data_IF_818749275633
#
_entry.id   IF_818749275633
#
_cell.length_a   1.000
_cell.length_b   1.000
_cell.length_c   1.000
_cell.angle_alpha   90.00
_cell.angle_beta   90.00
_cell.angle_gamma   90.00
#
_symmetry.space_group_name_H-M   'P 1'
#
loop_
_entity.id
_entity.type
_entity.pdbx_description
1 polymer ?
#
# COMPACT_ATOMS: atom_id res chain seq x y z
N UNK A 1 -2.49 -6.00 -12.52
CA UNK A 1 -1.79 -6.35 -11.77
C UNK A 1 -1.63 -5.46 -10.70
N UNK A 2 -1.57 -5.86 -9.07
CA UNK A 2 -0.62 -5.23 -8.29
C UNK A 2 0.05 -6.24 -7.75
N UNK A 3 1.20 -6.04 -7.75
CA UNK A 3 2.45 -7.65 -7.09
C UNK A 3 3.78 -7.48 -6.79
N UNK A 4 3.81 -7.85 -5.95
CA UNK A 4 5.31 -7.55 -5.01
C UNK A 4 6.60 -8.58 -5.65
N UNK A 5 6.07 -9.26 -6.73
CA UNK A 5 7.37 -10.19 -7.20
C UNK A 5 8.65 -9.60 -8.17
N UNK A 6 9.82 -9.37 -7.37
CA UNK A 6 10.71 -8.91 -7.88
C UNK A 6 11.15 -9.10 -9.31
N UNK A 7 11.24 -8.04 -10.51
CA UNK A 7 11.83 -8.39 -11.85
C UNK A 7 10.71 -9.49 -12.74
N UNK A 8 9.63 -9.09 -12.41
CA UNK A 8 8.55 -9.77 -12.92
C UNK A 8 7.47 -8.44 -13.51
N UNK A 9 7.09 -8.56 -15.01
CA UNK A 9 7.46 -10.21 -15.63
C UNK A 9 8.49 -9.47 -16.74
N UNK A 10 8.83 -11.12 -17.59
CA UNK A 10 9.60 -10.84 -18.29
C UNK A 10 8.74 -10.43 -19.85
N UNK A 11 9.64 -9.38 -20.37
CA UNK A 11 8.71 -9.03 -21.60
C UNK A 11 8.82 -10.28 -23.10
N UNK A 12 9.26 -11.29 -22.66
CA UNK A 12 9.32 -12.00 -24.18
C UNK A 12 8.95 -13.24 -23.79
N UNK A 13 9.24 -13.74 -22.45
CA UNK A 13 7.87 -15.02 -21.83
C UNK A 13 7.96 -14.87 -20.82
N UNK A 14 6.34 -15.49 -20.32
CA UNK A 14 5.94 -15.75 -19.19
C UNK A 14 6.53 -16.56 -18.41
N UNK A 15 7.23 -16.40 -17.55
CA UNK A 15 7.92 -17.04 -16.28
C UNK A 15 8.23 -16.74 -15.10
N UNK A 16 7.69 -17.33 -13.98
CA UNK A 16 7.67 -17.12 -12.83
C UNK A 16 9.13 -16.80 -12.34
N UNK A 17 9.91 -15.69 -11.94
CA UNK A 17 11.26 -15.78 -11.92
C UNK A 17 11.99 -15.82 -10.29
N UNK A 18 13.22 -16.87 -10.60
CA UNK A 18 13.98 -16.78 -8.74
C UNK A 18 13.85 -15.64 -8.12
N UNK A 19 14.21 -15.02 -8.54
CA UNK A 19 13.97 -13.44 -7.64
C UNK A 19 12.22 -13.65 -6.74
N UNK A 20 11.39 -14.56 -6.90
CA UNK A 20 10.21 -14.62 -6.37
C UNK A 20 10.02 -15.33 -5.48
N UNK A 21 11.24 -16.31 -5.46
CA UNK A 21 10.98 -17.57 -4.64
C UNK A 21 11.52 -17.82 -3.20
N UNK A 22 12.01 -16.71 -2.67
CA UNK A 22 13.17 -17.01 -1.38
C UNK A 22 11.74 -16.35 -0.24
N UNK A 23 11.21 -15.02 -0.82
CA UNK A 23 9.96 -14.29 0.37
C UNK A 23 9.02 -14.26 -0.57
N UNK A 24 8.26 -14.66 1.14
CA UNK A 24 6.37 -14.29 0.92
C UNK A 24 5.87 -12.86 -0.28
N UNK A 25 5.44 -13.53 -1.55
CA UNK A 25 4.69 -12.38 -2.60
C UNK A 25 3.39 -12.54 -2.74
N UNK A 26 2.69 -11.54 -2.95
CA UNK A 26 1.50 -11.45 -3.43
C UNK A 26 1.06 -10.73 -4.95
N UNK A 27 0.03 -10.78 -4.82
CA UNK A 27 -0.71 -10.56 -6.51
C UNK A 27 -2.35 -10.04 -5.94
N UNK A 28 -2.78 -8.73 -6.76
CA UNK A 28 -4.41 -8.60 -6.64
C UNK A 28 -4.63 -7.92 -8.55
N UNK A 29 -5.05 -9.40 -8.90
CA UNK A 29 -5.92 -9.38 -10.54
C UNK A 29 -7.12 -8.71 -10.50
N UNK A 30 -7.41 -7.20 -11.24
CA UNK A 30 -8.50 -6.60 -11.47
C UNK A 30 -9.03 -6.74 -12.81
N UNK A 31 -10.22 -7.03 -12.97
CA UNK A 31 -10.70 -7.08 -14.29
C UNK A 31 -11.66 -5.66 -14.71
N UNK A 32 -11.23 -4.71 -15.50
CA UNK A 32 -12.14 -3.33 -15.21
C UNK A 32 -12.36 -3.04 -16.46
N UNK A 33 -13.83 -2.26 -16.72
CA UNK A 33 -13.98 -2.02 -18.42
C UNK A 33 -13.04 -1.26 -18.41
N UNK A 34 -12.76 -0.13 -19.90
CA UNK A 34 -12.25 0.62 -20.52
C UNK A 34 -12.61 2.26 -19.84
N UNK A 35 -13.68 2.33 -19.29
CA UNK A 35 -14.38 3.44 -18.93
C UNK A 35 -13.47 3.53 -17.80
N UNK A 36 -13.18 2.46 -17.08
CA UNK A 36 -12.14 2.69 -15.96
C UNK A 36 -11.10 3.46 -16.02
N UNK A 37 -10.11 3.07 -17.40
CA UNK A 37 -8.66 3.41 -17.88
C UNK A 37 -8.38 5.03 -16.69
N UNK A 38 -9.03 5.60 -17.67
CA UNK A 38 -8.96 7.07 -16.76
C UNK A 38 -8.71 7.42 -15.58
N UNK A 39 -9.33 6.38 -14.86
CA UNK A 39 -9.00 6.74 -13.04
C UNK A 39 -7.86 6.04 -12.82
N UNK A 40 -7.78 4.75 -13.02
CA UNK A 40 -6.31 4.25 -13.54
C UNK A 40 -5.11 5.20 -13.53
N UNK A 41 -5.14 5.47 -14.86
CA UNK A 41 -4.15 6.63 -15.57
C UNK A 41 -3.89 7.87 -14.23
N UNK A 42 -4.83 8.78 -13.89
CA UNK A 42 -4.67 9.60 -12.52
C UNK A 42 -3.95 8.98 -11.79
N UNK A 43 -4.49 7.78 -10.56
CA UNK A 43 -3.43 6.72 -9.91
C UNK A 43 -2.36 7.06 -10.20
N UNK A 44 -2.08 6.04 -11.72
CA UNK A 44 -0.65 6.62 -12.25
C UNK A 44 0.23 7.82 -12.40
N UNK A 45 -0.34 8.43 -12.44
CA UNK A 45 -0.04 9.82 -12.78
C UNK A 45 0.61 10.48 -10.98
N UNK A 46 0.07 10.15 -10.09
CA UNK A 46 0.80 10.06 -8.94
C UNK A 46 1.78 9.48 -8.36
N UNK A 47 1.64 7.90 -9.13
CA UNK A 47 2.54 7.02 -8.25
C UNK A 47 3.94 7.15 -9.13
N UNK A 48 3.89 8.54 -10.12
CA UNK A 48 5.72 8.66 -10.48
C UNK A 48 5.98 6.83 -10.97
N UNK A 49 5.33 6.46 -11.63
CA UNK A 49 5.95 5.49 -12.09
C UNK A 49 7.57 5.12 -12.52
N UNK A 50 8.25 4.30 -12.23
CA UNK A 50 9.33 3.75 -13.23
C UNK A 50 9.07 2.46 -14.04
N UNK A 51 8.84 3.00 -15.86
CA UNK A 51 8.16 2.59 -16.36
C UNK A 51 9.08 1.25 -17.33
N UNK A 52 8.98 0.07 -16.98
CA UNK A 52 9.95 -1.02 -17.61
C UNK A 52 9.69 -1.21 -18.93
N UNK A 53 8.29 -1.04 -19.03
CA UNK A 53 7.73 -1.61 -20.70
C UNK A 53 6.44 -0.64 -20.75
N UNK A 54 6.31 -0.27 -22.01
CA UNK A 54 4.66 0.56 -22.39
C UNK A 54 4.56 0.24 -24.11
N UNK A 55 3.23 0.15 -24.07
CA UNK A 55 2.39 0.16 -25.50
C UNK A 55 1.15 0.74 -25.39
N UNK A 56 1.66 1.98 -25.72
CA UNK A 56 -0.01 2.75 -25.74
C UNK A 56 -0.03 3.24 -27.00
N UNK A 57 -1.41 2.69 -27.61
CA UNK A 57 -1.93 3.31 -28.76
C UNK A 57 -2.34 4.46 -29.35
N UNK A 58 -2.67 4.93 -30.33
CA UNK A 58 -2.74 6.67 -30.31
C UNK A 58 -4.20 6.73 -29.91
N UNK A 59 -5.41 5.71 -30.47
CA UNK A 59 -6.77 6.51 -30.07
C UNK A 59 -6.62 6.23 -28.32
N UNK A 60 -6.05 5.31 -27.74
CA UNK A 60 -5.86 5.46 -26.29
C UNK A 60 -5.29 6.56 -25.89
N UNK A 61 -4.12 7.44 -26.66
CA UNK A 61 -3.46 7.91 -25.77
C UNK A 61 -4.59 9.75 -25.73
N UNK A 62 -5.42 9.49 -27.31
CA UNK A 62 -6.27 10.63 -27.67
C UNK A 62 -7.40 10.55 -26.55
N UNK A 63 -7.68 9.56 -26.41
CA UNK A 63 -9.23 9.52 -25.86
C UNK A 63 -8.65 9.55 -24.02
N UNK A 64 -7.06 9.58 -23.29
CA UNK A 64 -6.65 9.48 -21.92
C UNK A 64 -5.19 10.33 -21.93
N UNK A 65 -5.26 11.56 -22.48
CA UNK A 65 -4.33 12.60 -22.22
C UNK A 65 -3.07 12.22 -20.96
N UNK A 66 -3.93 12.11 -19.93
CA UNK A 66 -2.71 11.84 -18.98
C UNK A 66 -2.11 10.70 -19.00
N UNK A 67 -2.61 9.90 -19.34
CA UNK A 67 -1.92 7.87 -19.57
C UNK A 67 -0.82 8.36 -20.87
N UNK A 68 -0.62 9.34 -21.74
CA UNK A 68 0.04 9.65 -22.47
C UNK A 68 1.28 10.45 -21.59
N UNK A 69 0.62 11.78 -20.73
CA UNK A 69 1.67 12.07 -19.80
C UNK A 69 1.96 10.87 -18.94
N UNK A 70 1.74 10.44 -18.46
CA UNK A 70 2.64 9.20 -17.61
C UNK A 70 3.73 8.10 -18.47
N UNK A 71 3.07 7.75 -20.12
CA UNK A 71 4.23 7.09 -20.30
C UNK A 71 5.06 8.25 -20.65
N UNK A 72 5.38 9.20 -20.98
CA UNK A 72 6.39 10.31 -21.05
C UNK A 72 7.05 10.62 -20.06
N UNK A 73 6.84 9.95 -19.01
CA UNK A 73 7.68 9.87 -17.63
C UNK A 73 7.16 11.51 -16.80
N UNK A 74 5.96 12.15 -17.31
CA UNK A 74 5.27 13.03 -16.24
C UNK A 74 4.45 12.38 -15.10
N UNK A 75 4.39 13.14 -14.17
CA UNK A 75 3.83 13.23 -12.77
C UNK A 75 3.25 14.06 -12.01
N UNK A 76 2.43 13.54 -11.02
CA UNK A 76 1.69 14.92 -10.45
C UNK A 76 2.87 15.90 -9.40
N UNK A 77 2.83 17.30 -9.82
CA UNK A 77 3.70 18.11 -8.73
C UNK A 77 3.41 18.90 -8.03
N UNK A 78 1.90 19.14 -7.97
CA UNK A 78 1.13 19.65 -7.70
C UNK A 78 0.07 19.37 -6.20
N UNK A 79 -0.37 20.12 -5.59
CA UNK A 79 -1.32 19.91 -4.34
C UNK A 79 -2.01 20.11 -5.33
N UNK A 80 -3.06 18.66 -4.56
CA UNK A 80 -3.12 17.71 -3.67
C UNK A 80 -1.79 16.76 -4.06
N UNK A 81 -1.15 16.46 -3.41
CA UNK A 81 -0.13 15.69 -3.22
C UNK A 81 -0.11 14.28 -3.19
N UNK A 82 -1.71 13.74 -2.66
CA UNK A 82 -2.14 12.32 -2.87
C UNK A 82 -3.20 12.42 -3.24
N UNK A 83 -4.15 11.12 -3.94
CA UNK A 83 -5.27 10.78 -4.47
C UNK A 83 -5.90 9.82 -3.46
N UNK A 84 -7.37 9.89 -3.77
CA UNK A 84 -8.06 8.64 -3.90
C UNK A 84 -9.12 8.45 -4.72
N UNK A 85 -9.34 7.71 -5.85
CA UNK A 85 -9.89 7.28 -6.12
C UNK A 85 -11.06 5.49 -6.59
N UNK A 86 -12.02 6.03 -6.81
CA UNK A 86 -13.37 4.40 -6.69
C UNK A 86 -13.11 4.14 -7.85
N UNK A 87 -12.86 2.87 -7.83
CA UNK A 87 -13.10 2.12 -9.44
C UNK A 87 -14.02 0.76 -9.03
N UNK A 88 -14.61 0.28 -10.11
CA UNK A 88 -14.88 -0.64 -10.45
C UNK A 88 -14.63 -2.02 -11.33
N UNK A 89 -14.65 -2.93 -10.64
CA UNK A 89 -14.46 -4.45 -11.60
C UNK A 89 -15.46 -4.55 -12.32
N UNK A 90 -14.95 -5.09 -13.65
CA UNK A 90 -16.19 -6.05 -14.62
C UNK A 90 -17.58 -6.57 -14.21
N UNK A 91 -17.44 -7.07 -12.90
CA UNK A 91 -18.33 -7.49 -12.28
C UNK A 91 -18.96 -6.89 -11.37
N UNK A 92 -18.59 -5.30 -10.91
CA UNK A 92 -19.47 -4.54 -10.37
C UNK A 92 -18.66 -4.06 -8.92
N UNK A 93 -18.20 -5.07 -8.29
CA UNK A 93 -17.22 -4.84 -7.39
C UNK A 93 -16.68 -3.19 -7.46
N UNK A 94 -16.22 -2.71 -6.01
CA UNK A 94 -16.39 -1.56 -5.98
C UNK A 94 -14.36 -1.57 -5.18
N UNK A 95 -13.82 -0.74 -5.60
CA UNK A 95 -12.24 -0.72 -5.25
C UNK A 95 -12.10 0.74 -4.92
N UNK A 96 -11.57 0.88 -3.93
CA UNK A 96 -10.63 2.19 -3.86
C UNK A 96 -9.10 2.49 -3.82
N UNK A 97 -8.62 2.89 -4.68
CA UNK A 97 -7.09 3.23 -4.72
C UNK A 97 -6.42 4.25 -4.47
N UNK A 98 -5.65 4.32 -3.60
CA UNK A 98 -4.99 5.37 -2.64
C UNK A 98 -3.40 5.26 -3.11
N UNK A 99 -3.33 6.90 -3.48
CA UNK A 99 -1.97 7.13 -4.08
C UNK A 99 -1.13 8.54 -3.22
N UNK A 100 -0.01 8.51 -2.77
CA UNK A 100 0.91 9.27 -2.78
C UNK A 100 1.78 9.88 -4.15
N UNK A 101 1.92 10.79 -4.08
CA UNK A 101 3.63 11.35 -4.60
C UNK A 101 4.92 11.10 -4.24
N UNK A 102 5.67 10.96 -4.61
CA UNK A 102 7.60 11.61 -4.01
C UNK A 102 7.41 12.50 -3.53
N UNK A 103 8.28 13.02 -2.08
CA UNK A 103 8.71 14.26 -2.08
C UNK A 103 9.26 15.02 -3.10
N UNK A 104 9.33 16.40 -3.50
CA UNK A 104 10.05 17.00 -4.24
C UNK A 104 10.58 18.31 -3.87
N UNK A 105 11.94 19.37 -4.32
CA UNK A 105 12.51 20.53 -3.89
C UNK A 105 11.28 21.44 -5.07
N UNK A 106 10.86 22.45 -4.15
CA UNK A 106 10.04 23.71 -5.23
C UNK A 106 10.94 24.87 -4.63
N UNK A 107 12.17 25.18 -5.30
CA UNK A 107 13.34 26.20 -5.18
C UNK A 107 13.76 25.83 -3.45
N UNK A 108 14.27 26.97 -3.10
CA UNK A 108 15.48 26.35 -1.86
C UNK A 108 14.45 26.38 -0.52
N UNK A 109 12.92 26.15 -0.62
CA UNK A 109 11.79 26.05 -0.10
C UNK A 109 11.50 24.33 -0.26
N UNK A 110 11.59 24.14 1.01
CA UNK A 110 11.37 22.49 1.67
C UNK A 110 10.16 22.04 1.53
N UNK A 111 9.47 22.03 0.42
CA UNK A 111 7.92 21.41 0.44
C UNK A 111 8.64 19.36 0.66
N UNK A 112 9.92 18.67 0.77
CA UNK A 112 10.28 17.82 0.54
C UNK A 112 10.36 17.53 2.07
N UNK A 113 9.96 18.36 3.28
CA UNK A 113 9.82 17.79 4.34
C UNK A 113 8.38 17.37 5.02
N UNK A 114 6.92 18.18 4.14
CA UNK A 114 5.75 17.74 4.99
C UNK A 114 5.73 16.79 3.58
N UNK A 115 6.14 16.45 2.50
CA UNK A 115 5.12 15.18 1.75
C UNK A 115 6.65 14.15 2.46
N UNK A 116 7.63 14.65 2.94
CA UNK A 116 8.30 13.32 3.06
C UNK A 116 8.01 12.87 4.47
N UNK A 117 7.17 13.37 5.38
CA UNK A 117 6.99 12.95 6.40
C UNK A 117 5.39 12.09 6.60
N UNK A 118 4.73 11.77 5.06
CA UNK A 118 3.52 11.36 4.90
C UNK A 118 3.55 9.41 4.71
N UNK A 119 2.96 9.27 5.66
CA UNK A 119 2.82 7.68 5.95
C UNK A 119 1.16 7.82 5.26
N UNK A 120 1.53 6.70 4.04
CA UNK A 120 0.51 6.17 3.16
C UNK A 120 -0.55 5.92 4.29
N UNK A 121 -0.78 4.30 5.05
CA UNK A 121 -1.58 3.88 5.51
C UNK A 121 -2.15 4.57 6.74
N UNK A 122 -1.31 5.76 7.32
CA UNK A 122 -1.46 6.55 9.21
C UNK A 122 -2.54 8.10 8.51
N UNK A 123 -1.53 8.25 7.19
CA UNK A 123 -2.33 9.89 7.44
C UNK A 123 -3.43 9.91 6.35
N UNK A 124 -3.53 8.63 5.58
CA UNK A 124 -4.45 8.71 4.01
C UNK A 124 -5.31 7.47 4.70
N UNK A 125 -4.92 6.45 4.38
CA UNK A 125 -5.96 4.93 4.36
C UNK A 125 -6.67 5.18 5.82
N UNK A 126 -6.30 4.65 6.87
CA UNK A 126 -7.11 4.59 7.82
C UNK A 126 -7.95 5.65 7.99
N UNK A 127 -7.95 7.09 8.02
CA UNK A 127 -8.57 8.33 8.22
C UNK A 127 -10.22 7.91 6.93
N UNK A 128 -9.08 7.28 5.75
CA UNK A 128 -10.34 7.32 4.88
C UNK A 128 -11.05 6.28 5.17
N UNK A 129 -10.95 5.05 5.55
CA UNK A 129 -11.39 4.13 5.86
C UNK A 129 -12.36 3.97 7.31
N UNK A 130 -12.14 4.82 7.73
CA UNK A 130 -12.43 4.95 9.18
C UNK A 130 -12.35 3.74 10.49
N UNK A 131 -11.23 3.38 9.78
CA UNK A 131 -10.34 2.13 10.73
C UNK A 131 -9.16 1.79 10.90
N UNK A 132 -8.74 1.31 12.14
CA UNK A 132 -7.18 0.98 12.33
C UNK A 132 -7.29 0.08 11.69
N UNK A 133 -5.89 0.01 11.58
CA UNK A 133 -5.24 -1.18 9.80
C UNK A 133 -3.73 -1.98 10.57
N UNK A 134 -4.10 -3.10 10.29
CA UNK A 134 -2.68 -4.31 10.33
C UNK A 134 -2.02 -3.87 9.56
N UNK A 135 -1.04 -3.76 9.37
CA UNK A 135 -0.73 -3.44 8.13
C UNK A 135 0.88 -4.43 7.65
N UNK A 136 1.11 -5.47 6.75
CA UNK A 136 2.10 -6.07 6.82
C UNK A 136 3.15 -5.60 5.61
N UNK A 137 3.98 -5.46 5.60
CA UNK A 137 5.16 -5.12 4.84
C UNK A 137 6.61 -5.34 4.78
N UNK A 138 7.41 -5.40 4.14
CA UNK A 138 9.09 -5.99 3.96
C UNK A 138 9.67 -5.17 5.28
N UNK A 139 9.95 -5.85 6.53
CA UNK A 139 9.96 -5.38 7.63
C UNK A 139 11.52 -5.64 7.90
N UNK A 140 12.34 -5.62 6.13
CA UNK A 140 13.88 -5.78 6.60
C UNK A 140 14.45 -4.83 6.87
N UNK A 141 14.91 -4.37 8.22
CA UNK A 141 15.98 -3.23 8.28
C UNK A 141 17.32 -3.25 8.37
N UNK A 142 17.53 -2.03 7.54
CA UNK A 142 19.44 -1.96 7.71
C UNK A 142 19.89 -0.67 8.20
N UNK A 143 21.31 -0.40 8.68
CA UNK A 143 21.47 0.44 8.84
C UNK A 143 21.06 2.27 8.17
N UNK A 144 20.67 1.88 6.93
CA UNK A 144 20.42 2.87 6.18
C UNK A 144 19.17 2.94 5.68
N UNK A 145 18.15 2.56 6.20
CA UNK A 145 16.79 2.02 6.06
C UNK A 145 15.92 1.26 7.24
N UNK A 146 15.49 2.17 8.06
CA UNK A 146 15.17 1.45 9.35
C UNK A 146 13.12 1.16 9.31
N UNK A 147 12.51 0.25 9.82
CA UNK A 147 10.95 -0.24 9.79
C UNK A 147 10.50 0.61 10.56
N UNK A 148 9.70 1.75 10.19
CA UNK A 148 8.64 2.17 10.66
C UNK A 148 8.17 1.28 11.82
N UNK A 149 8.11 1.98 12.96
CA UNK A 149 7.12 1.29 14.14
C UNK A 149 5.60 1.71 13.94
N UNK A 150 4.97 0.78 14.99
CA UNK A 150 3.19 1.03 14.66
C UNK A 150 2.86 2.57 15.07
N UNK A 151 1.95 3.12 14.20
CA UNK A 151 1.97 4.42 14.61
C UNK A 151 0.25 4.58 15.15
N UNK A 152 0.36 5.03 16.77
CA UNK A 152 -0.30 5.70 17.50
C UNK A 152 -0.43 7.27 18.30
N UNK A 153 -0.18 8.24 16.84
CA UNK A 153 -0.50 9.47 17.31
C UNK A 153 -1.75 10.08 17.89
N UNK A 154 -1.27 10.85 18.89
CA UNK A 154 -3.18 11.49 19.36
C UNK A 154 -3.91 12.32 18.30
N UNK A 155 -3.08 12.50 17.56
CA UNK A 155 -3.63 13.57 16.35
C UNK A 155 -4.94 12.23 15.56
N UNK A 156 -4.99 11.32 15.54
CA UNK A 156 -5.65 10.23 14.64
C UNK A 156 -6.04 9.41 15.73
N UNK A 157 -7.55 9.08 15.68
CA UNK A 157 -8.18 7.90 16.42
C UNK A 157 -8.20 6.72 15.84
N UNK A 158 -7.49 6.39 14.91
CA UNK A 158 -7.24 5.00 14.42
C UNK A 158 -5.25 4.96 14.19
N UNK A 159 -5.38 3.28 14.11
CA UNK A 159 -3.85 2.87 14.97
C UNK A 159 -3.52 2.36 13.52
N UNK A 160 -2.26 2.52 13.57
CA UNK A 160 -1.54 1.85 11.80
C UNK A 160 -0.68 0.53 12.86
N UNK A 161 -0.74 -0.68 12.96
CA UNK A 161 -0.27 -1.93 13.57
C UNK A 161 0.66 -2.41 12.48
N UNK A 162 1.96 -2.60 13.48
CA UNK A 162 2.72 -3.42 12.25
C UNK A 162 2.86 -4.81 12.62
N UNK A 163 2.44 -5.54 11.38
CA UNK A 163 2.49 -7.32 11.37
C UNK A 163 3.68 -7.59 11.49
N UNK A 164 3.68 -8.78 12.79
CA UNK A 164 5.08 -9.24 12.92
C UNK A 164 4.99 -10.86 12.37
N UNK A 165 4.07 -11.94 12.40
CA UNK A 165 4.47 -12.94 11.94
C UNK A 165 2.70 -13.43 11.02
N UNK A 166 2.98 -13.71 10.04
CA UNK A 166 2.32 -13.87 8.85
C UNK A 166 1.82 -15.73 9.26
N UNK A 167 1.38 -15.94 9.17
CA UNK A 167 0.59 -17.57 8.96
C UNK A 167 -0.36 -17.87 7.89
N UNK A 168 0.32 -18.65 6.73
CA UNK A 168 -0.41 -18.96 6.06
C UNK A 168 -1.16 -20.55 6.40
N UNK A 169 -2.56 -20.89 5.44
CA UNK A 169 -3.25 -22.04 5.78
C UNK A 169 -2.08 -23.00 5.90
N UNK A 170 -2.79 -23.97 6.49
CA UNK A 170 -1.62 -25.30 6.66
C UNK A 170 -0.91 -24.90 7.98
N UNK A 171 -0.69 -24.20 8.78
CA UNK A 171 -0.08 -23.88 10.17
C UNK A 171 1.43 -23.21 9.62
N UNK A 172 2.22 -23.21 8.68
CA UNK A 172 2.94 -22.39 8.09
C UNK A 172 3.30 -21.00 8.20
N UNK A 173 4.02 -20.53 9.44
CA UNK A 173 4.27 -19.53 10.25
C UNK A 173 5.75 -19.29 9.98
N UNK A 174 5.98 -17.99 9.86
CA UNK A 174 7.15 -17.17 9.34
C UNK A 174 7.26 -15.36 9.63
N UNK A 175 8.47 -14.71 10.31
CA UNK A 175 8.02 -13.36 10.80
C UNK A 175 8.11 -12.77 9.18
N UNK A 176 7.60 -11.64 9.36
CA UNK A 176 7.61 -10.85 8.09
C UNK A 176 8.57 -10.15 7.53
N UNK A 177 10.03 -10.36 8.40
CA UNK A 177 11.18 -9.96 7.47
C UNK A 177 11.04 -11.20 6.16
N UNK A 178 10.62 -12.29 6.46
CA UNK A 178 10.74 -13.19 5.51
C UNK A 178 9.60 -12.82 4.28
N UNK A 179 8.56 -11.79 4.51
CA UNK A 179 7.26 -11.48 3.50
C UNK A 179 7.91 -10.17 2.78
N UNK A 180 7.64 -10.31 1.33
CA UNK A 180 8.28 -8.96 0.51
C UNK A 180 6.65 -9.00 0.17
N UNK A 181 5.53 -9.02 0.67
CA UNK A 181 4.27 -8.74 0.10
C UNK A 181 3.97 -7.67 0.94
N UNK A 182 2.85 -6.62 0.18
CA UNK A 182 2.16 -5.49 1.06
C UNK A 182 0.85 -5.40 1.24
N UNK A 183 0.30 -6.19 2.05
CA UNK A 183 -1.00 -5.56 2.37
C UNK A 183 -1.48 -4.98 3.49
N UNK A 184 -2.70 -4.51 3.89
CA UNK A 184 -2.77 -3.94 5.11
C UNK A 184 -4.40 -4.45 5.61
N UNK A 185 -4.72 -4.67 6.61
CA UNK A 185 -5.91 -5.07 7.32
C UNK A 185 -6.95 -4.52 7.82
N UNK A 186 -7.93 -4.06 7.84
CA UNK A 186 -8.48 -3.30 8.44
C UNK A 186 -9.35 -3.57 9.64
N UNK A 187 -9.38 -3.37 10.97
CA UNK A 187 -9.47 -4.36 11.94
C UNK A 187 -11.13 -3.01 12.59
N UNK A 188 -10.86 -2.13 13.84
CA UNK A 188 -11.94 -1.79 14.53
C UNK A 188 -11.95 -0.40 13.77
N UNK A 189 -13.61 0.73 13.67
CA UNK A 189 -13.74 1.66 13.67
C UNK A 189 -13.93 1.93 14.68
N UNK A 190 -14.14 3.87 14.82
CA UNK A 190 -14.86 4.39 16.10
C UNK A 190 -15.55 3.35 17.38
N UNK A 191 -16.65 3.07 16.58
CA UNK A 191 -17.60 2.22 17.04
C UNK A 191 -17.38 0.78 17.74
N UNK A 192 -15.89 0.34 17.77
CA UNK A 192 -15.66 -1.17 17.64
C UNK A 192 -16.10 -1.94 17.02
N UNK A 193 -16.76 -1.53 15.91
CA UNK A 193 -17.14 -2.40 14.53
C UNK A 193 -16.09 -2.74 13.82
N UNK A 194 -15.93 -4.43 13.24
CA UNK A 194 -15.12 -4.79 12.45
C UNK A 194 -15.21 -4.03 10.96
N UNK A 195 -14.50 -3.77 9.82
CA UNK A 195 -14.64 -3.30 9.15
C UNK A 195 -14.29 -4.00 7.76
N UNK A 196 -15.09 -4.77 6.79
CA UNK A 196 -14.30 -5.85 5.81
C UNK A 196 -12.88 -5.31 4.82
N UNK A 197 -12.56 -4.10 5.36
CA UNK A 197 -11.54 -3.93 4.14
C UNK A 197 -10.20 -4.66 4.03
N UNK A 198 -9.66 -4.90 3.17
CA UNK A 198 -8.04 -5.41 2.73
C UNK A 198 -7.73 -4.18 1.81
N UNK A 199 -6.51 -3.98 1.40
CA UNK A 199 -5.47 -3.44 1.17
C UNK A 199 -4.35 -4.09 0.60
N UNK A 200 -3.95 -3.92 -0.43
CA UNK A 200 -2.85 -4.58 -1.48
C UNK A 200 -2.38 -3.20 -2.06
N UNK A 201 -0.87 -3.10 -1.96
CA UNK A 201 -0.20 -1.89 -2.16
C UNK A 201 0.97 -2.44 -2.85
N UNK A 202 1.97 -0.77 -2.79
CA UNK A 202 3.66 -1.38 -3.13
C UNK A 202 4.81 -0.62 -2.11
N UNK A 203 4.19 0.09 -1.32
CA UNK A 203 4.72 0.74 -0.37
C UNK A 203 5.11 -0.07 0.95
N UNK A 204 6.23 -0.14 1.52
CA UNK A 204 6.98 -0.49 2.70
C UNK A 204 6.71 0.18 3.59
N UNK A 205 6.28 0.29 4.57
CA UNK A 205 7.02 0.97 5.66
C UNK A 205 7.93 1.20 7.06
N UNK A 206 9.04 1.84 5.60
CA UNK A 206 10.18 1.97 6.19
C UNK A 206 10.63 3.83 5.74
N UNK A 207 12.23 4.05 6.37
CA UNK A 207 11.93 5.80 6.49
C UNK A 207 12.26 5.85 5.33
N UNK A 208 12.99 5.41 4.45
CA UNK A 208 13.15 5.87 2.97
C UNK A 208 12.01 5.37 2.30
N UNK A 209 11.17 4.84 2.54
CA UNK A 209 9.19 4.56 1.59
C UNK A 209 8.79 5.96 2.10
N UNK A 210 8.75 6.73 2.51
CA UNK A 210 7.99 8.25 3.33
C UNK A 210 8.98 9.30 2.45
N UNK A 211 9.67 8.90 1.30
CA UNK A 211 9.84 9.67 0.13
C UNK A 211 9.35 9.04 -1.23
N UNK A 212 9.36 8.11 -1.00
CA UNK A 212 8.82 7.24 -2.76
C UNK A 212 7.38 7.69 -3.10
N UNK A 213 6.84 7.82 -4.29
CA UNK A 213 5.67 7.48 -4.77
C UNK A 213 5.02 6.45 -4.51
N UNK A 214 3.53 5.88 -5.04
CA UNK A 214 3.00 4.74 -5.00
C UNK A 214 1.84 4.81 -3.97
N UNK A 215 0.92 3.87 -4.06
CA UNK A 215 -0.53 3.79 -3.51
C UNK A 215 -0.98 2.04 -2.76
N UNK A 216 -1.84 2.46 -2.79
CA UNK A 216 -2.54 0.62 -2.48
C UNK A 216 -3.59 0.74 -2.73
N UNK A 217 -4.50 -0.61 -2.81
CA UNK A 217 -5.70 -0.54 -3.71
C UNK A 217 -6.76 -1.33 -2.64
N UNK A 218 -7.55 -0.81 -1.95
CA UNK A 218 -8.81 -1.54 -1.34
C UNK A 218 -9.85 -1.79 -1.65
N UNK A 219 -10.35 -2.95 -0.80
CA UNK A 219 -11.87 -3.24 -1.41
C UNK A 219 -12.23 -4.39 -0.07
N UNK A 220 -13.56 -4.29 -0.22
CA UNK A 220 -14.01 -4.99 1.00
C UNK A 220 -14.69 -6.03 0.76
N UNK A 221 -14.69 -7.09 1.37
CA UNK A 221 -15.12 -8.55 1.43
C UNK A 221 -15.28 -9.25 3.03
N UNK A 222 -16.18 -9.21 3.35
CA UNK A 222 -15.86 -10.39 4.40
C UNK A 222 -15.30 -11.62 4.40
N UNK A 223 -15.41 -11.93 3.65
CA UNK A 223 -14.85 -14.06 3.29
C UNK A 223 -13.34 -13.28 3.24
N UNK A 224 -12.51 -12.53 2.49
CA UNK A 224 -11.24 -12.16 1.85
C UNK A 224 -10.68 -11.93 3.25
N UNK A 225 -11.42 -10.27 3.90
CA UNK A 225 -11.22 -10.33 5.06
C UNK A 225 -10.79 -11.06 6.40
N UNK A 226 -11.64 -12.27 6.50
CA UNK A 226 -11.59 -13.17 7.46
C UNK A 226 -10.12 -14.14 7.64
N UNK A 227 -10.20 -14.55 6.43
CA UNK A 227 -8.44 -14.88 5.47
C UNK A 227 -7.35 -14.23 6.01
N UNK A 228 -7.54 -12.95 5.80
CA UNK A 228 -6.51 -12.00 5.68
C UNK A 228 -6.05 -11.49 7.59
N UNK A 229 -7.32 -11.45 7.93
CA UNK A 229 -7.06 -11.37 9.61
C UNK A 229 -6.72 -12.57 10.61
N UNK A 230 -6.99 -13.63 9.89
CA UNK A 230 -6.20 -14.68 10.56
C UNK A 230 -4.93 -15.43 9.91
N UNK A 231 -5.00 -14.38 8.93
CA UNK A 231 -3.16 -14.54 8.70
C UNK A 231 -2.23 -13.76 9.18
N UNK A 232 -2.83 -12.94 10.16
CA UNK A 232 -1.75 -12.09 10.88
C UNK A 232 -2.27 -12.50 12.32
N UNK A 233 -1.34 -13.34 13.19
CA UNK A 233 -1.98 -14.17 14.36
C UNK A 233 -0.73 -13.35 15.43
N UNK A 234 0.01 -12.23 14.80
CA UNK A 234 0.52 -11.23 16.21
C UNK A 234 1.11 -10.16 15.43
N UNK A 235 1.37 -9.08 15.91
CA UNK A 235 1.30 -7.41 15.13
C UNK A 235 2.42 -7.04 16.38
N UNK A 236 2.60 -5.58 16.07
CA UNK A 236 3.51 -5.07 16.89
C UNK A 236 2.86 -3.86 17.67
N UNK A 237 3.00 -3.87 19.23
CA UNK A 237 1.90 -2.85 19.94
C UNK A 237 2.52 -1.10 19.31
N UNK A 238 2.02 -0.45 19.64
CA UNK A 238 2.43 1.09 19.68
C UNK A 238 3.53 0.66 21.08
N UNK A 239 4.09 1.51 20.38
CA UNK A 239 5.56 2.20 20.88
C UNK A 239 4.86 3.35 22.16
N UNK A 240 4.60 3.51 23.65
CA UNK A 240 5.15 4.31 24.24
C UNK A 240 5.77 5.88 24.07
N UNK A 241 5.27 7.26 24.18
CA UNK A 241 5.62 8.10 23.89
C UNK A 241 6.75 8.02 25.14
N UNK A 242 8.33 8.28 24.22
CA UNK A 242 9.49 8.08 25.22
C UNK A 242 10.31 6.79 25.61
N UNK A 243 9.35 6.06 25.54
CA UNK A 243 9.97 4.33 25.85
C UNK A 243 10.79 3.95 24.36
N UNK A 244 11.89 3.27 24.16
CA UNK A 244 12.11 2.50 23.33
C UNK A 244 11.80 1.15 23.73
N UNK A 245 11.01 0.52 24.47
CA UNK A 245 10.45 -0.55 25.17
C UNK A 245 8.98 -0.62 24.50
N UNK A 246 8.55 -1.84 23.83
CA UNK A 246 7.40 -2.06 23.23
C UNK A 246 6.57 -2.23 24.47
N UNK A 247 5.52 -1.50 24.71
CA UNK A 247 4.35 -2.09 25.50
C UNK A 247 3.54 -2.95 24.50
N UNK A 248 2.95 -4.61 25.37
CA UNK A 248 2.67 -5.57 24.63
C UNK A 248 0.93 -5.08 25.31
N UNK A 249 0.20 -5.18 23.82
CA UNK A 249 -0.99 -5.11 24.15
C UNK A 249 -0.96 -6.40 23.84
N UNK A 250 -1.38 -6.90 25.58
CA UNK A 250 -2.45 -8.61 25.33
C UNK A 250 -3.80 -8.14 24.62
N UNK A 251 -3.44 -9.12 23.54
CA UNK A 251 -5.09 -9.54 22.88
C UNK A 251 -6.37 -8.74 24.00
N UNK A 252 -7.15 -7.78 22.85
CA UNK A 252 -8.08 -7.38 23.12
C UNK A 252 -9.02 -8.16 22.99
N UNK A 253 -9.76 -8.99 24.02
CA UNK A 253 -10.57 -9.50 23.85
C UNK A 253 -11.91 -9.70 22.88
N UNK A 254 -12.27 -10.47 22.29
CA UNK A 254 -13.04 -10.15 20.77
C UNK A 254 -14.56 -9.61 21.53
#
# INVERSE_FOLDING_TARGET
>A
MIHSVPKFPRNDTYEYPFTGRHYGQMGLCISMYYSQLHKIAIQLYYNHLFIYSQRLPTQMADDIPILAKVVSREYHRAAPYVSRVVMYSSAGHEFVHFAKTRAFKRGNNLHKFIISLFNLYFDLVAPSLKSSLKTETWQHETSKNRNLHSWCRKYSSFKVLDVKKVTLPFNITFPNALDHSKFAVAILNLQNVSMPWICIGDINRQERQLLRAGGTMCFASSEVHSVYTAMVPDYWPCIGYGSKTRIFVDNVSL
#
